data_IF_814259814194
#
_entry.id   IF_814259814194
#
_cell.length_a   1.000
_cell.length_b   1.000
_cell.length_c   1.000
_cell.angle_alpha   90.00
_cell.angle_beta   90.00
_cell.angle_gamma   90.00
#
_symmetry.space_group_name_H-M   'P 1'
#
loop_
_entity.id
_entity.type
_entity.pdbx_description
1 polymer ?
#
# COMPACT_ATOMS: atom_id res chain seq x y z
N UNK A 1 16.79 -0.08 4.35
CA UNK A 1 15.57 -0.07 3.24
C UNK A 1 14.82 -0.31 4.37
N UNK A 2 14.17 0.93 4.58
CA UNK A 2 12.66 0.50 6.07
C UNK A 2 11.31 -0.27 5.18
N UNK A 3 10.90 -1.53 5.84
CA UNK A 3 10.05 -1.99 5.71
C UNK A 3 8.82 -1.13 6.00
N UNK A 4 7.49 -1.67 5.31
CA UNK A 4 6.14 -1.34 6.02
C UNK A 4 5.70 0.45 6.04
N UNK A 5 7.04 0.78 4.65
CA UNK A 5 6.51 2.15 4.46
C UNK A 5 5.01 2.52 3.43
N UNK A 6 4.45 1.68 3.19
CA UNK A 6 3.19 1.20 2.95
C UNK A 6 2.06 1.44 3.64
N UNK A 7 1.61 0.13 4.85
CA UNK A 7 1.01 0.49 5.59
C UNK A 7 1.35 1.64 6.17
N UNK A 8 2.59 2.16 6.68
CA UNK A 8 2.48 3.49 7.24
C UNK A 8 1.86 4.74 6.84
N UNK A 9 1.78 4.50 5.28
CA UNK A 9 1.79 5.89 4.93
C UNK A 9 -0.09 5.63 4.02
N UNK A 10 -0.66 4.50 3.91
CA UNK A 10 -2.26 4.47 3.59
C UNK A 10 -2.46 2.51 4.71
N UNK A 11 -2.36 2.97 5.59
CA UNK A 11 -2.83 1.13 6.96
C UNK A 11 -4.44 1.24 5.64
N UNK A 12 -5.40 2.29 5.51
CA UNK A 12 -6.78 1.81 4.98
C UNK A 12 -6.87 1.21 3.68
N UNK A 13 -5.13 0.94 3.16
CA UNK A 13 -5.74 0.09 2.13
C UNK A 13 -4.77 -1.32 2.18
N UNK A 14 -3.16 -0.96 2.61
CA UNK A 14 -2.33 -1.98 2.85
C UNK A 14 -2.07 -2.37 4.66
N UNK A 15 -1.88 -3.39 4.81
CA UNK A 15 -1.87 -4.32 5.89
C UNK A 15 -0.18 -4.76 6.07
N UNK A 16 -0.03 -5.28 7.16
CA UNK A 16 1.20 -6.75 6.92
C UNK A 16 0.59 -7.70 7.56
N UNK A 17 0.87 -9.00 7.31
CA UNK A 17 0.84 -10.25 7.80
C UNK A 17 1.72 -10.57 9.87
N UNK A 18 1.84 -11.46 9.99
CA UNK A 18 2.72 -11.83 11.16
C UNK A 18 4.55 -12.14 10.72
N UNK A 19 4.11 -12.39 9.58
CA UNK A 19 5.72 -12.83 8.51
C UNK A 19 6.22 -11.92 7.98
N UNK A 20 5.35 -10.64 8.80
CA UNK A 20 6.22 -9.38 8.03
C UNK A 20 6.37 -8.71 6.29
N UNK A 21 4.72 -9.71 5.78
CA UNK A 21 4.86 -9.44 4.18
C UNK A 21 3.85 -8.34 4.36
N UNK A 22 3.63 -7.41 3.17
CA UNK A 22 2.61 -6.82 3.14
C UNK A 22 1.39 -6.96 1.75
N UNK A 23 0.53 -6.85 2.48
CA UNK A 23 -0.80 -7.31 1.83
C UNK A 23 -1.80 -6.61 1.84
N UNK A 24 -2.97 -6.23 0.91
CA UNK A 24 -3.94 -5.67 0.62
C UNK A 24 -4.92 -5.71 2.02
N UNK A 25 -5.29 -4.35 2.07
CA UNK A 25 -6.67 -4.27 3.55
C UNK A 25 -7.65 -4.41 2.53
N UNK A 26 -8.03 -3.61 1.46
CA UNK A 26 -8.53 -3.56 0.90
C UNK A 26 -8.25 -3.71 -0.87
N UNK A 27 -8.96 -4.23 -1.87
CA UNK A 27 -8.85 -4.18 -3.17
C UNK A 27 -9.28 -3.19 -3.78
N UNK A 28 -10.47 -2.43 -3.55
CA UNK A 28 -10.92 -1.38 -3.81
C UNK A 28 -10.41 0.02 -2.70
N UNK A 29 -9.84 1.18 -4.06
CA UNK A 29 -9.36 2.26 -3.11
C UNK A 29 -10.44 3.23 -3.57
N UNK A 30 -11.01 3.62 -2.54
CA UNK A 30 -12.40 4.83 -2.01
C UNK A 30 -10.96 6.21 -2.94
N UNK A 31 -12.01 7.04 -3.42
CA UNK A 31 -11.36 8.10 -3.40
C UNK A 31 -10.62 8.96 -2.58
N UNK A 32 -11.08 8.83 -1.01
CA UNK A 32 -10.61 9.38 0.43
C UNK A 32 -9.01 8.94 0.14
N UNK A 33 -8.67 7.65 -0.54
CA UNK A 33 -7.50 7.05 -0.04
C UNK A 33 -6.93 6.97 -1.23
N UNK A 34 -7.14 7.45 -2.21
CA UNK A 34 -6.32 6.97 -3.66
C UNK A 34 -5.47 7.48 -3.74
N UNK A 35 -5.15 9.59 -3.54
CA UNK A 35 -3.65 9.84 -2.90
C UNK A 35 -2.92 9.27 -2.46
N UNK A 36 -3.36 8.20 -0.72
CA UNK A 36 -2.33 7.98 -0.03
C UNK A 36 -1.98 6.39 -0.45
N UNK A 37 -2.69 5.63 -1.01
CA UNK A 37 -2.30 4.71 -1.76
C UNK A 37 -1.43 4.90 -2.99
N UNK A 38 -1.72 5.62 -4.33
CA UNK A 38 -0.50 6.50 -4.87
C UNK A 38 0.82 6.31 -4.55
N UNK A 39 0.62 7.43 -3.01
CA UNK A 39 1.99 7.51 -2.33
C UNK A 39 2.75 6.49 -2.18
N UNK A 40 1.88 5.24 -1.33
CA UNK A 40 2.72 4.26 -1.03
C UNK A 40 3.22 3.09 -2.03
N UNK A 41 2.19 3.20 -3.31
CA UNK A 41 3.07 2.83 -4.74
C UNK A 41 4.54 3.20 -4.70
N UNK A 42 4.15 4.70 -4.76
CA UNK A 42 5.82 5.20 -5.58
C UNK A 42 6.92 5.14 -4.65
N UNK A 43 6.23 5.26 -3.43
CA UNK A 43 7.39 5.12 -2.34
C UNK A 43 7.98 3.62 -2.01
N UNK A 44 7.16 2.70 -2.57
CA UNK A 44 7.70 1.71 -2.00
C UNK A 44 9.29 1.30 -2.83
N UNK A 45 10.43 0.94 -2.11
CA UNK A 45 11.52 0.61 -2.63
C UNK A 45 11.57 -0.88 -3.36
N UNK A 46 10.66 -1.95 -3.28
CA UNK A 46 11.02 -3.14 -3.85
C UNK A 46 10.03 -2.82 -4.64
N UNK A 47 9.46 -2.35 -5.09
CA UNK A 47 8.80 -2.00 -6.50
C UNK A 47 7.87 -3.07 -6.50
N UNK A 48 7.33 -3.85 -5.10
CA UNK A 48 6.13 -4.68 -5.13
C UNK A 48 4.56 -4.28 -5.30
N UNK A 49 4.50 -3.14 -5.82
CA UNK A 49 2.86 -2.35 -5.38
C UNK A 49 2.51 -1.87 -7.04
N UNK A 50 1.15 -2.14 -7.16
CA UNK A 50 0.33 -1.37 -8.32
C UNK A 50 -0.44 -1.04 -7.81
N UNK A 51 -0.66 0.47 -8.80
CA UNK A 51 -2.82 0.43 -8.96
C UNK A 51 -2.88 0.51 -10.19
N UNK A 52 -3.92 -0.86 -10.14
CA UNK A 52 -4.68 -0.92 -12.05
C UNK A 52 -5.62 0.31 -11.78
N UNK A 53 -5.52 0.66 -13.17
CA UNK A 53 -7.04 1.12 -13.35
C UNK A 53 -7.66 0.65 -14.37
N UNK A 54 -8.83 -0.28 -13.97
CA UNK A 54 -9.75 -0.88 -14.78
C UNK A 54 -10.58 -0.22 -15.87
#
# INVERSE_FOLDING_TARGET
MAAGVCVMTADAVFDQDPDGLVVLATENVDAAQEKRARNAVRMCPSGALRIDAD
#
